data_IF_787740055386
#
_entry.id   IF_787740055386
#
_cell.length_a   1.000
_cell.length_b   1.000
_cell.length_c   1.000
_cell.angle_alpha   90.00
_cell.angle_beta   90.00
_cell.angle_gamma   90.00
#
_symmetry.space_group_name_H-M   'P 1'
#
loop_
_entity.id
_entity.type
_entity.pdbx_description
1 polymer ?
#
# COMPACT_ATOMS: atom_id res chain seq x y z
N UNK A 1 14.78 -21.78 2.05
CA UNK A 1 14.14 -22.14 0.94
C UNK A 1 13.58 -20.96 0.09
N UNK A 2 14.36 -20.33 -0.63
CA UNK A 2 13.64 -19.25 -1.39
C UNK A 2 14.65 -18.65 -2.49
N UNK A 3 14.72 -19.59 -3.50
CA UNK A 3 15.50 -19.38 -4.86
C UNK A 3 14.82 -19.06 -5.89
N UNK A 4 13.48 -18.47 -5.94
CA UNK A 4 12.33 -18.39 -6.39
C UNK A 4 12.78 -17.20 -7.97
N UNK A 5 13.20 -16.48 -7.41
CA UNK A 5 14.37 -15.33 -8.24
C UNK A 5 15.36 -15.55 -8.99
N UNK A 6 15.58 -16.72 -9.33
CA UNK A 6 16.72 -17.31 -10.54
C UNK A 6 16.32 -16.21 -11.83
N UNK A 7 17.44 -15.60 -12.05
CA UNK A 7 17.77 -14.78 -13.05
C UNK A 7 16.66 -15.74 -14.40
N UNK A 8 15.83 -14.64 -15.13
CA UNK A 8 15.02 -15.54 -16.37
C UNK A 8 15.35 -15.99 -17.30
N UNK A 9 14.93 -16.96 -17.39
CA UNK A 9 15.53 -18.21 -18.34
C UNK A 9 16.18 -17.68 -19.16
N UNK A 10 15.71 -16.75 -19.70
CA UNK A 10 16.05 -15.74 -21.04
C UNK A 10 17.41 -15.66 -20.90
N UNK A 11 18.03 -15.13 -19.69
CA UNK A 11 19.41 -14.45 -18.97
C UNK A 11 20.29 -15.92 -18.86
N UNK A 12 20.03 -16.70 -18.62
CA UNK A 12 21.13 -18.04 -18.63
C UNK A 12 21.36 -18.54 -19.89
N UNK A 13 21.04 -17.84 -21.09
CA UNK A 13 20.80 -18.49 -22.78
C UNK A 13 21.71 -17.53 -23.27
N UNK A 14 21.52 -16.43 -23.29
CA UNK A 14 22.35 -14.75 -23.81
C UNK A 14 23.81 -15.21 -23.47
N UNK A 15 24.55 -15.44 -22.60
CA UNK A 15 25.71 -15.34 -22.50
C UNK A 15 26.14 -16.56 -22.19
N UNK A 16 25.55 -17.99 -22.69
CA UNK A 16 26.50 -19.51 -22.56
C UNK A 16 27.43 -19.58 -23.53
N UNK A 17 28.70 -19.51 -23.55
CA UNK A 17 29.37 -20.13 -24.83
C UNK A 17 29.10 -21.29 -25.62
N UNK A 18 28.59 -22.17 -24.70
CA UNK A 18 28.38 -23.39 -25.70
C UNK A 18 27.09 -23.36 -26.26
N UNK A 19 25.77 -22.54 -26.33
CA UNK A 19 24.94 -21.93 -26.83
C UNK A 19 25.34 -21.26 -28.08
N UNK A 20 26.24 -19.75 -28.34
CA UNK A 20 27.27 -19.69 -29.05
C UNK A 20 27.71 -20.07 -29.86
N UNK A 21 28.72 -21.00 -29.51
CA UNK A 21 29.64 -21.89 -30.52
C UNK A 21 28.79 -22.95 -31.45
N UNK A 22 27.64 -23.45 -30.09
CA UNK A 22 26.75 -24.67 -31.43
C UNK A 22 25.80 -24.23 -32.68
N UNK A 23 25.69 -22.72 -32.14
CA UNK A 23 24.62 -21.65 -32.98
C UNK A 23 25.64 -21.50 -34.19
N UNK A 24 27.13 -20.82 -33.99
CA UNK A 24 27.87 -20.62 -34.90
C UNK A 24 28.35 -21.74 -35.89
N UNK A 25 28.29 -22.95 -35.36
CA UNK A 25 28.41 -24.56 -36.05
C UNK A 25 27.64 -24.39 -37.25
N UNK A 26 26.29 -24.37 -36.67
CA UNK A 26 24.98 -24.66 -36.90
C UNK A 26 25.13 -23.39 -38.12
N UNK A 27 25.21 -22.07 -38.29
CA UNK A 27 25.70 -20.94 -39.22
C UNK A 27 26.56 -21.45 -40.25
N UNK A 28 27.80 -21.98 -39.72
CA UNK A 28 28.80 -21.95 -40.89
C UNK A 28 28.46 -23.28 -41.49
N UNK A 29 27.67 -24.53 -41.03
CA UNK A 29 27.06 -25.49 -42.00
C UNK A 29 26.23 -25.06 -42.88
N UNK A 30 25.41 -24.33 -42.44
CA UNK A 30 23.87 -23.76 -43.45
C UNK A 30 24.49 -23.14 -44.11
N UNK A 31 25.38 -22.28 -44.06
CA UNK A 31 26.54 -21.15 -45.16
C UNK A 31 26.70 -22.24 -45.89
N UNK A 32 27.46 -22.76 -45.79
CA UNK A 32 28.48 -24.20 -46.66
C UNK A 32 27.56 -24.89 -47.53
N UNK A 33 26.43 -25.67 -47.14
CA UNK A 33 25.63 -25.93 -47.80
C UNK A 33 24.58 -25.12 -48.87
N UNK A 34 24.73 -24.40 -48.51
CA UNK A 34 23.78 -22.94 -49.37
C UNK A 34 24.36 -21.63 -49.93
N UNK A 35 25.90 -22.31 -50.41
CA UNK A 35 27.09 -21.88 -51.20
C UNK A 35 26.38 -21.10 -52.64
N UNK A 36 26.64 -19.83 -52.94
CA UNK A 36 25.61 -19.60 -54.36
C UNK A 36 23.62 -19.28 -54.11
N UNK A 37 23.78 -19.36 -53.42
CA UNK A 37 22.43 -19.15 -53.41
C UNK A 37 21.59 -18.51 -52.25
N UNK A 38 20.61 -17.74 -52.61
CA UNK A 38 19.99 -16.37 -51.55
C UNK A 38 19.96 -16.71 -50.31
N UNK A 39 20.14 -18.11 -49.71
CA UNK A 39 19.98 -18.29 -48.35
C UNK A 39 21.69 -18.45 -47.91
N UNK A 40 22.71 -18.80 -48.69
CA UNK A 40 23.96 -18.62 -47.91
C UNK A 40 24.26 -17.34 -47.96
N UNK A 41 25.14 -16.94 -47.02
CA UNK A 41 26.17 -15.89 -46.57
C UNK A 41 25.16 -15.15 -45.54
N UNK A 42 24.65 -15.96 -44.95
CA UNK A 42 23.80 -15.75 -44.02
C UNK A 42 24.30 -15.07 -42.25
N UNK A 43 23.57 -13.98 -42.07
CA UNK A 43 24.70 -14.32 -40.59
C UNK A 43 23.72 -14.25 -39.57
N UNK A 44 22.85 -15.12 -39.46
CA UNK A 44 22.04 -15.65 -38.34
C UNK A 44 20.77 -16.42 -38.99
N UNK A 45 20.12 -17.04 -38.59
CA UNK A 45 18.78 -18.40 -38.93
C UNK A 45 17.34 -18.23 -37.82
N UNK A 46 16.57 -18.74 -37.93
CA UNK A 46 15.54 -18.97 -37.10
C UNK A 46 15.57 -20.31 -36.22
N UNK A 47 15.81 -20.37 -35.29
CA UNK A 47 15.55 -21.40 -34.35
C UNK A 47 14.22 -22.12 -34.55
N UNK A 48 13.55 -21.99 -35.08
CA UNK A 48 12.57 -23.04 -36.14
C UNK A 48 13.19 -23.79 -36.71
N UNK A 49 14.09 -23.50 -37.34
CA UNK A 49 14.61 -23.93 -38.51
C UNK A 49 15.75 -25.55 -37.81
N UNK A 50 15.79 -25.80 -36.66
CA UNK A 50 16.01 -26.78 -35.75
C UNK A 50 15.02 -28.41 -36.04
N UNK A 51 13.90 -27.67 -36.15
CA UNK A 51 13.00 -28.99 -36.50
C UNK A 51 13.24 -29.50 -37.78
N UNK A 52 13.61 -28.50 -38.28
CA UNK A 52 14.11 -29.13 -39.83
C UNK A 52 15.31 -29.88 -39.88
N UNK A 53 15.99 -29.54 -39.37
CA UNK A 53 17.47 -30.04 -39.42
C UNK A 53 17.21 -31.80 -39.29
N UNK A 54 16.17 -32.16 -38.29
CA UNK A 54 15.87 -33.52 -37.83
C UNK A 54 15.46 -34.02 -38.95
N UNK A 55 14.79 -33.18 -39.81
CA UNK A 55 13.78 -33.89 -41.20
C UNK A 55 15.22 -33.97 -42.47
N UNK A 56 15.47 -33.03 -42.46
CA UNK A 56 16.75 -33.17 -43.77
C UNK A 56 17.76 -34.17 -43.40
N UNK A 57 17.44 -35.24 -44.53
CA UNK A 57 18.44 -36.49 -44.62
C UNK A 57 19.76 -36.20 -45.52
N UNK A 58 20.73 -36.73 -45.46
CA UNK A 58 21.88 -37.01 -46.75
C UNK A 58 21.35 -37.81 -47.90
N UNK A 59 21.80 -37.72 -48.46
CA UNK A 59 21.28 -38.20 -50.60
C UNK A 59 21.28 -39.85 -50.52
N UNK A 60 22.08 -40.26 -49.79
CA UNK A 60 21.57 -41.60 -48.92
C UNK A 60 20.76 -42.07 -47.53
N UNK A 61 20.36 -41.14 -47.15
CA UNK A 61 19.08 -41.11 -46.63
C UNK A 61 19.73 -41.83 -45.10
N UNK A 62 20.87 -41.74 -44.84
CA UNK A 62 21.59 -42.52 -43.51
C UNK A 62 21.70 -41.37 -42.28
N UNK A 63 21.93 -40.19 -42.41
CA UNK A 63 22.46 -39.23 -41.67
C UNK A 63 21.00 -38.17 -42.01
N UNK A 64 20.58 -37.45 -40.90
CA UNK A 64 19.84 -35.99 -40.77
C UNK A 64 21.16 -35.38 -41.08
N UNK A 65 20.64 -33.84 -40.91
CA UNK A 65 21.58 -32.83 -40.93
C UNK A 65 22.34 -32.69 -39.65
N UNK A 66 20.55 -32.76 -38.58
CA UNK A 66 21.30 -32.81 -36.65
C UNK A 66 22.77 -33.62 -36.71
N UNK A 67 21.89 -34.81 -36.97
CA UNK A 67 23.37 -36.35 -36.82
C UNK A 67 24.98 -35.66 -37.22
N UNK A 68 24.76 -35.20 -38.44
CA UNK A 68 25.56 -34.99 -38.89
C UNK A 68 26.32 -32.98 -38.47
N UNK A 69 25.71 -32.40 -37.84
CA UNK A 69 25.93 -31.32 -37.42
C UNK A 69 26.66 -31.82 -35.75
N UNK A 70 25.98 -32.71 -34.87
CA UNK A 70 26.49 -33.33 -33.64
C UNK A 70 27.80 -34.15 -34.04
N UNK A 71 27.62 -34.37 -35.15
CA UNK A 71 29.08 -35.18 -35.34
C UNK A 71 30.34 -34.42 -35.44
N UNK A 72 29.95 -33.24 -36.27
CA UNK A 72 31.03 -32.26 -36.58
C UNK A 72 31.39 -31.73 -35.08
N UNK A 73 30.30 -31.23 -34.04
CA UNK A 73 30.79 -31.02 -32.78
C UNK A 73 31.84 -31.56 -32.09
N UNK A 74 31.04 -33.08 -32.14
CA UNK A 74 31.70 -34.45 -31.22
C UNK A 74 33.25 -33.98 -31.59
N UNK A 75 33.81 -34.22 -32.80
CA UNK A 75 34.67 -34.26 -33.90
C UNK A 75 35.97 -33.43 -33.52
N UNK A 76 35.17 -31.59 -33.53
CA UNK A 76 36.43 -30.39 -33.02
C UNK A 76 35.91 -30.04 -32.14
N UNK A 77 34.96 -30.25 -31.38
CA UNK A 77 34.20 -29.06 -30.12
C UNK A 77 33.42 -29.72 -28.98
N UNK A 78 34.29 -31.37 -28.42
CA UNK A 78 33.91 -31.75 -27.36
C UNK A 78 33.97 -31.41 -25.85
N UNK A 79 34.36 -30.07 -25.88
CA UNK A 79 33.83 -29.65 -24.61
C UNK A 79 32.17 -28.73 -24.28
N UNK A 80 31.47 -29.04 -26.04
CA UNK A 80 30.49 -29.01 -25.84
C UNK A 80 29.55 -30.33 -25.37
N UNK A 81 29.61 -31.05 -24.89
CA UNK A 81 29.67 -32.28 -24.75
C UNK A 81 29.52 -32.32 -23.44
N UNK A 82 30.12 -31.95 -22.53
CA UNK A 82 30.44 -32.39 -20.92
C UNK A 82 29.21 -31.58 -19.99
N UNK A 83 28.32 -30.84 -20.10
CA UNK A 83 27.53 -30.24 -19.08
C UNK A 83 26.26 -29.49 -20.03
N UNK A 84 26.54 -29.38 -21.71
CA UNK A 84 25.77 -28.42 -22.26
C UNK A 84 23.92 -28.91 -22.24
N UNK A 85 24.72 -30.39 -23.10
CA UNK A 85 23.23 -31.25 -22.78
C UNK A 85 21.90 -31.21 -21.63
N UNK A 86 22.74 -31.66 -20.00
CA UNK A 86 22.39 -31.59 -19.11
C UNK A 86 21.49 -29.80 -18.81
N UNK A 87 22.55 -29.01 -18.82
CA UNK A 87 22.28 -27.40 -18.65
C UNK A 87 21.34 -26.88 -19.44
N UNK A 88 20.89 -27.75 -20.82
CA UNK A 88 19.72 -26.86 -21.79
C UNK A 88 18.79 -27.74 -21.35
N UNK A 89 18.69 -29.24 -20.75
CA UNK A 89 16.99 -29.65 -20.66
C UNK A 89 16.93 -29.35 -19.25
N UNK A 90 18.06 -28.55 -18.11
CA UNK A 90 16.98 -28.32 -16.86
C UNK A 90 16.56 -26.86 -17.80
N UNK A 91 17.42 -26.34 -18.11
CA UNK A 91 16.42 -24.97 -18.44
C UNK A 91 15.12 -25.22 -19.14
N UNK A 92 14.88 -25.84 -20.35
CA UNK A 92 13.88 -25.95 -20.74
C UNK A 92 13.04 -26.80 -19.74
N UNK A 93 13.07 -27.76 -19.14
CA UNK A 93 12.47 -28.19 -18.11
C UNK A 93 11.63 -26.93 -17.42
N UNK A 94 12.37 -26.42 -16.92
CA UNK A 94 12.04 -25.36 -15.88
C UNK A 94 10.87 -24.25 -16.58
N UNK A 95 11.73 -24.11 -18.18
CA UNK A 95 10.83 -22.66 -18.96
C UNK A 95 9.37 -23.62 -19.59
N UNK A 96 9.38 -24.63 -19.18
CA UNK A 96 7.98 -25.28 -19.87
C UNK A 96 6.91 -24.98 -18.74
N UNK A 97 7.53 -25.11 -17.57
CA UNK A 97 6.44 -24.92 -16.24
C UNK A 97 6.34 -23.19 -15.96
N UNK A 98 6.43 -22.69 -16.71
CA UNK A 98 5.96 -21.38 -16.72
C UNK A 98 5.18 -21.15 -17.22
N UNK A 99 3.86 -20.58 -17.58
CA UNK A 99 2.37 -20.74 -17.85
C UNK A 99 2.50 -19.71 -17.75
N UNK A 100 2.94 -18.81 -19.01
CA UNK A 100 2.69 -17.50 -18.72
C UNK A 100 1.23 -16.74 -18.91
N UNK A 101 0.46 -17.58 -19.25
CA UNK A 101 -1.28 -17.00 -19.16
C UNK A 101 -1.31 -17.53 -17.75
N UNK A 102 -1.36 -18.01 -16.62
CA UNK A 102 -1.28 -18.43 -15.55
C UNK A 102 -0.95 -16.95 -14.56
N UNK A 103 0.84 -16.65 -15.28
CA UNK A 103 1.25 -15.50 -14.41
C UNK A 103 0.32 -14.44 -15.05
N UNK A 104 -0.24 -14.21 -15.79
CA UNK A 104 -0.55 -12.50 -16.64
C UNK A 104 -2.44 -12.96 -15.99
N UNK A 105 -2.79 -14.08 -15.82
CA UNK A 105 -4.12 -14.11 -14.94
C UNK A 105 -4.10 -13.51 -13.16
N UNK A 106 -2.79 -14.49 -12.32
CA UNK A 106 -2.37 -14.05 -11.40
C UNK A 106 -2.53 -12.22 -11.50
N UNK A 107 -1.77 -12.13 -12.29
CA UNK A 107 -1.38 -10.02 -11.79
C UNK A 107 -2.91 -9.50 -12.03
N UNK A 108 -3.59 -10.04 -13.14
CA UNK A 108 -5.15 -9.17 -13.23
C UNK A 108 -5.64 -9.57 -12.35
N UNK A 109 -5.67 -10.73 -11.07
CA UNK A 109 -6.57 -11.00 -9.97
C UNK A 109 -6.03 -10.19 -8.99
N UNK A 110 -4.63 -10.04 -8.72
CA UNK A 110 -4.08 -8.84 -7.73
C UNK A 110 -4.25 -7.42 -8.37
N UNK A 111 -4.34 -6.89 -9.66
CA UNK A 111 -4.88 -5.83 -9.71
C UNK A 111 -6.28 -5.65 -9.40
N UNK A 112 -7.20 -6.02 -9.34
CA UNK A 112 -8.45 -6.02 -8.84
C UNK A 112 -8.86 -6.07 -7.66
N UNK A 113 -7.90 -7.18 -7.12
CA UNK A 113 -7.90 -7.18 -5.40
C UNK A 113 -7.29 -5.64 -4.74
N UNK A 114 -6.16 -5.28 -5.63
CA UNK A 114 -5.81 -3.82 -5.10
C UNK A 114 -7.08 -3.13 -5.45
N UNK A 115 -7.82 -2.91 -6.48
CA UNK A 115 -8.61 -1.70 -6.73
C UNK A 115 -9.82 -1.74 -5.68
N UNK A 116 -10.49 -3.08 -5.12
CA UNK A 116 -11.32 -3.53 -4.57
C UNK A 116 -10.79 -2.64 -3.11
N UNK A 117 -9.76 -2.75 -2.61
CA UNK A 117 -9.04 -2.21 -1.44
C UNK A 117 -8.90 -1.04 -1.24
N UNK A 118 -8.16 -0.36 -2.37
CA UNK A 118 -8.47 1.27 -2.90
C UNK A 118 -10.19 1.78 -2.19
N UNK A 119 -11.00 1.27 -3.09
CA UNK A 119 -12.42 1.44 -2.75
C UNK A 119 -12.69 1.11 -1.09
N UNK A 120 -12.15 -0.05 -0.46
CA UNK A 120 -12.45 -0.07 0.95
C UNK A 120 -11.64 1.60 1.80
N UNK A 121 -10.89 1.29 1.20
CA UNK A 121 -10.08 2.29 2.10
C UNK A 121 -10.58 4.16 1.87
N UNK A 122 -10.80 4.66 0.38
CA UNK A 122 -11.39 5.75 0.25
C UNK A 122 -12.83 6.11 0.73
N UNK A 123 -13.57 4.79 1.30
CA UNK A 123 -15.11 4.77 2.28
C UNK A 123 -14.74 5.27 3.52
N UNK A 124 -13.58 4.30 3.86
CA UNK A 124 -13.58 4.04 5.50
C UNK A 124 -12.96 5.65 5.78
N UNK A 125 -12.17 6.39 4.90
CA UNK A 125 -11.61 7.43 5.12
C UNK A 125 -12.76 8.96 4.66
N UNK A 126 -13.88 8.43 3.89
CA UNK A 126 -15.26 9.14 3.75
C UNK A 126 -15.89 9.29 5.04
N UNK A 127 -15.86 8.02 5.72
CA UNK A 127 -16.95 8.02 7.02
C UNK A 127 -15.86 8.20 8.36
N UNK A 128 -14.92 8.66 8.28
CA UNK A 128 -13.85 9.21 9.41
C UNK A 128 -14.20 10.24 9.19
N UNK A 129 -14.17 11.23 8.60
CA UNK A 129 -13.91 12.62 7.99
C UNK A 129 -15.93 12.90 8.70
N UNK A 130 -16.90 12.26 8.15
CA UNK A 130 -18.06 12.74 8.34
C UNK A 130 -18.49 12.76 10.04
N UNK A 131 -17.99 11.65 10.57
CA UNK A 131 -17.92 11.07 12.27
C UNK A 131 -17.11 12.28 12.72
N UNK A 132 -16.30 12.69 11.91
CA UNK A 132 -15.91 13.83 12.63
C UNK A 132 -16.17 15.28 12.53
N UNK A 133 -16.81 15.60 11.21
CA UNK A 133 -17.64 16.75 11.21
C UNK A 133 -19.30 16.86 12.00
N UNK A 134 -19.30 15.78 12.46
CA UNK A 134 -20.92 15.14 13.49
C UNK A 134 -20.32 15.51 14.75
N UNK A 135 -19.31 15.09 15.10
CA UNK A 135 -18.48 15.29 16.16
C UNK A 135 -18.26 16.53 16.49
N UNK A 136 -17.84 17.53 15.37
CA UNK A 136 -17.36 18.91 15.64
C UNK A 136 -18.98 19.65 15.77
N UNK A 137 -19.76 19.36 15.39
CA UNK A 137 -20.67 20.17 14.75
C UNK A 137 -21.95 19.93 16.69
N UNK A 138 -21.66 18.37 17.12
CA UNK A 138 -22.50 18.37 18.52
C UNK A 138 -21.55 19.04 19.60
N UNK A 139 -20.38 19.01 19.46
CA UNK A 139 -19.36 19.64 20.40
C UNK A 139 -19.66 21.51 20.29
N UNK A 140 -19.48 21.85 18.95
CA UNK A 140 -20.34 23.35 18.99
C UNK A 140 -21.46 23.82 20.11
N UNK A 141 -22.59 22.70 19.13
CA UNK A 141 -23.69 22.94 19.42
C UNK A 141 -23.64 22.91 21.59
N UNK A 142 -22.86 21.79 22.32
CA UNK A 142 -22.91 21.63 23.32
C UNK A 142 -22.18 23.23 23.87
N UNK A 143 -21.01 23.48 23.32
CA UNK A 143 -20.04 24.88 23.78
C UNK A 143 -20.92 26.10 23.81
N UNK A 144 -21.93 26.17 22.37
CA UNK A 144 -23.30 27.60 22.54
C UNK A 144 -23.77 27.36 23.98
N UNK A 145 -24.43 26.34 24.22
CA UNK A 145 -25.80 26.08 24.94
C UNK A 145 -25.21 26.69 26.78
N UNK A 146 -23.43 26.08 26.69
CA UNK A 146 -22.56 26.71 27.92
C UNK A 146 -22.53 28.01 27.52
N UNK A 147 -22.35 28.91 26.72
CA UNK A 147 -21.81 30.20 26.48
C UNK A 147 -23.49 30.98 26.99
N UNK A 148 -24.18 30.49 26.32
CA UNK A 148 -25.83 30.54 26.54
C UNK A 148 -25.77 30.91 28.18
N UNK A 149 -25.62 30.00 28.75
CA UNK A 149 -26.01 29.44 30.27
C UNK A 149 -25.46 30.29 30.79
N UNK A 150 -24.05 30.37 30.90
CA UNK A 150 -23.01 31.46 31.58
C UNK A 150 -23.75 32.94 31.48
N UNK A 151 -23.95 33.27 30.51
CA UNK A 151 -24.43 34.78 30.10
C UNK A 151 -25.98 35.14 30.99
N UNK A 152 -26.70 33.86 30.57
CA UNK A 152 -27.88 34.40 31.57
C UNK A 152 -27.61 34.09 33.23
N UNK A 153 -26.71 33.11 33.60
CA UNK A 153 -26.13 33.04 35.26
C UNK A 153 -25.89 34.73 35.43
N UNK A 154 -24.81 34.83 34.78
CA UNK A 154 -24.64 36.07 34.98
C UNK A 154 -25.39 37.43 34.85
N UNK A 155 -26.50 37.94 34.28
CA UNK A 155 -27.53 37.96 34.07
C UNK A 155 -28.47 38.08 35.53
N UNK A 156 -28.92 36.98 35.85
CA UNK A 156 -29.63 36.62 36.94
C UNK A 156 -28.61 37.29 37.99
N UNK A 157 -27.42 36.82 38.47
CA UNK A 157 -26.56 37.18 39.34
C UNK A 157 -26.85 39.39 39.53
N UNK A 158 -26.46 39.72 38.17
CA UNK A 158 -26.77 41.33 38.59
C UNK A 158 -27.93 41.80 38.49
N UNK A 159 -29.14 41.38 38.10
CA UNK A 159 -30.46 41.71 38.31
C UNK A 159 -30.51 41.59 39.96
N UNK A 160 -30.43 40.25 40.63
CA UNK A 160 -30.76 39.97 42.06
C UNK A 160 -29.89 40.59 42.71
N UNK A 161 -28.53 41.34 42.78
CA UNK A 161 -27.79 42.38 42.97
C UNK A 161 -28.77 43.63 42.98
N UNK A 162 -29.19 44.19 41.65
CA UNK A 162 -29.74 45.13 41.95
C UNK A 162 -30.56 45.48 42.64
N UNK A 163 -32.02 44.28 42.11
CA UNK A 163 -32.89 44.19 42.92
C UNK A 163 -32.70 44.40 44.85
N UNK A 164 -31.55 43.76 45.16
CA UNK A 164 -31.04 44.06 46.55
C UNK A 164 -30.87 45.38 47.42
N UNK A 165 -30.17 46.01 46.12
CA UNK A 165 -29.75 47.17 46.36
C UNK A 165 -31.02 48.50 46.41
N UNK A 166 -32.05 48.11 45.27
CA UNK A 166 -33.51 49.03 45.52
C UNK A 166 -34.11 48.73 46.84
N UNK A 167 -34.28 47.49 47.38
CA UNK A 167 -35.66 47.26 48.34
C UNK A 167 -34.25 48.10 49.67
N UNK A 168 -33.01 47.98 49.75
CA UNK A 168 -32.44 48.39 50.56
C UNK A 168 -32.14 50.08 50.78
N UNK A 169 -32.40 50.73 49.78
CA UNK A 169 -32.78 51.95 49.59
C UNK A 169 -34.59 52.69 50.09
N UNK A 170 -35.11 51.93 50.21
CA UNK A 170 -36.71 52.53 50.65
C UNK A 170 -36.84 52.43 52.03
N UNK A 171 -35.83 52.00 52.96
CA UNK A 171 -35.87 51.77 54.24
C UNK A 171 -35.75 52.88 55.47
N UNK A 172 -35.68 54.28 55.29
CA UNK A 172 -35.55 54.89 56.21
C UNK A 172 -36.99 54.61 57.16
N UNK A 173 -36.40 53.88 58.30
CA UNK A 173 -37.66 53.71 59.43
C UNK A 173 -37.29 52.72 60.44
N UNK A 174 -37.09 52.74 61.62
CA UNK A 174 -36.04 51.67 62.64
C UNK A 174 -36.91 50.28 62.56
N UNK A 175 -36.20 48.83 63.06
CA UNK A 175 -36.64 48.00 63.41
C UNK A 175 -36.05 46.60 62.80
N UNK A 176 -34.51 46.82 61.95
CA UNK A 176 -33.92 45.73 61.17
C UNK A 176 -33.21 44.56 61.47
N UNK A 177 -33.30 44.71 62.79
CA UNK A 177 -31.45 44.14 63.35
C UNK A 177 -31.86 42.56 63.11
N UNK A 178 -33.01 42.06 63.64
CA UNK A 178 -32.72 40.33 63.20
C UNK A 178 -32.74 39.90 61.92
N UNK A 179 -33.46 40.47 60.80
CA UNK A 179 -33.47 40.17 59.63
C UNK A 179 -32.17 40.24 58.65
N UNK A 180 -31.00 41.46 59.49
CA UNK A 180 -30.02 41.86 58.65
C UNK A 180 -29.27 40.70 58.83
N UNK A 181 -28.97 40.50 60.26
CA UNK A 181 -28.30 39.19 61.11
C UNK A 181 -28.40 37.77 60.32
N UNK A 182 -30.07 37.27 60.39
CA UNK A 182 -29.96 36.09 59.11
C UNK A 182 -29.50 36.37 57.58
N UNK A 183 -29.92 37.43 56.65
CA UNK A 183 -29.69 37.67 55.39
C UNK A 183 -27.57 37.42 55.51
N UNK A 184 -26.77 38.28 56.39
CA UNK A 184 -25.60 38.12 56.50
C UNK A 184 -25.35 36.46 56.70
N UNK A 185 -25.86 35.73 57.47
CA UNK A 185 -25.13 34.07 58.04
C UNK A 185 -25.94 33.64 56.40
N UNK A 186 -26.80 33.67 56.01
CA UNK A 186 -27.06 32.45 54.47
C UNK A 186 -26.11 33.36 53.45
N UNK A 187 -25.70 34.56 53.26
CA UNK A 187 -24.97 35.10 52.14
C UNK A 187 -23.24 34.45 52.43
N UNK A 188 -23.37 34.31 53.57
CA UNK A 188 -21.77 33.58 53.92
C UNK A 188 -21.38 32.07 53.66
N UNK A 189 -22.95 31.56 53.84
CA UNK A 189 -22.72 30.28 53.45
C UNK A 189 -23.09 29.58 52.11
N UNK A 190 -23.72 31.14 51.61
CA UNK A 190 -23.67 30.46 49.95
C UNK A 190 -22.11 31.19 49.11
N UNK A 191 -21.46 31.68 49.87
CA UNK A 191 -20.04 31.86 49.33
C UNK A 191 -19.39 30.69 49.40
N UNK A 192 -19.69 29.90 50.61
CA UNK A 192 -18.54 29.26 50.82
C UNK A 192 -18.83 27.63 49.78
N UNK A 193 -19.69 27.31 49.60
CA UNK A 193 -20.63 26.78 48.58
C UNK A 193 -19.86 26.67 47.43
N UNK A 194 -19.60 28.08 46.98
CA UNK A 194 -19.31 28.17 45.72
C UNK A 194 -17.91 28.02 45.85
N UNK A 195 -16.93 28.35 46.12
CA UNK A 195 -16.02 28.26 46.49
C UNK A 195 -14.92 26.66 46.58
N UNK A 196 -16.11 25.77 47.00
CA UNK A 196 -15.64 24.31 46.72
C UNK A 196 -16.53 23.64 45.32
N UNK A 197 -17.18 24.56 44.54
CA UNK A 197 -17.43 24.22 42.95
C UNK A 197 -16.86 24.68 42.22
N UNK A 198 -15.71 25.83 42.58
CA UNK A 198 -14.45 25.76 41.68
C UNK A 198 -13.63 25.14 41.47
N UNK A 199 -13.16 24.45 42.30
CA UNK A 199 -12.79 23.56 42.68
C UNK A 199 -11.78 21.92 41.96
N UNK A 200 -13.69 21.95 41.54
CA UNK A 200 -14.24 20.70 40.61
C UNK A 200 -14.28 21.16 39.12
N UNK A 201 -13.07 22.21 39.03
CA UNK A 201 -12.88 22.33 37.51
C UNK A 201 -12.23 21.09 36.61
N UNK A 202 -13.52 20.76 35.54
CA UNK A 202 -13.36 19.93 34.50
C UNK A 202 -12.08 19.08 34.00
N UNK A 203 -11.74 17.97 34.80
CA UNK A 203 -10.47 17.21 34.58
C UNK A 203 -10.46 16.69 32.73
N UNK A 204 -11.82 16.50 32.50
CA UNK A 204 -11.76 16.25 31.25
C UNK A 204 -11.58 17.05 30.12
N UNK A 205 -11.76 18.42 30.15
CA UNK A 205 -11.40 19.63 29.14
C UNK A 205 -9.58 19.62 29.40
N UNK A 206 -9.18 19.61 30.53
CA UNK A 206 -7.94 19.49 30.53
C UNK A 206 -6.87 18.55 30.63
N UNK A 207 -7.95 17.22 30.24
CA UNK A 207 -7.30 15.98 29.54
C UNK A 207 -7.03 16.27 28.04
N UNK A 208 -7.87 16.50 27.18
CA UNK A 208 -8.56 16.56 25.97
C UNK A 208 -7.39 17.88 25.61
N UNK A 209 -7.03 18.88 26.36
CA UNK A 209 -6.45 19.90 25.84
C UNK A 209 -4.70 19.77 25.73
N UNK A 210 -4.51 18.82 26.46
CA UNK A 210 -2.83 18.48 27.00
C UNK A 210 -2.32 17.09 25.66
N UNK A 211 -3.21 16.53 24.63
CA UNK A 211 -3.37 15.44 23.79
C UNK A 211 -3.30 16.54 22.91
N UNK A 212 -3.68 17.80 22.32
CA UNK A 212 -3.89 18.32 21.22
C UNK A 212 -2.13 19.33 20.84
N UNK A 213 -1.71 19.09 22.38
CA UNK A 213 -0.55 20.24 22.23
C UNK A 213 1.12 19.16 22.25
N UNK A 214 0.48 18.08 21.61
CA UNK A 214 1.78 16.22 21.28
C UNK A 214 1.68 16.06 20.30
#
# INVERSE_FOLDING_TARGET
MFYFLGAPVIYLHRDSPHIRKFMEVCLAVGNFINEGTNRGDAKGFRLETFDRLESLKTTDGKMTMFMFIVQIIDNNHKELFTDFPDNLTKVVENAKKMESKAIRDAIGDMEDAMERIGKKIRRANRNLKDLQNQFNKRAGTVLNIFAKLKATSSQVKQESRANVLKLGAGGGGGGGGGILARVRASKAAAVAERDRSSTLANPLGNFYLNKIQQ
#
